data_IF_594432267500
#
_entry.id   IF_594432267500
#
_cell.length_a   1.000
_cell.length_b   1.000
_cell.length_c   1.000
_cell.angle_alpha   90.00
_cell.angle_beta   90.00
_cell.angle_gamma   90.00
#
_symmetry.space_group_name_H-M   'P 1'
#
loop_
_entity.id
_entity.type
_entity.pdbx_description
1 polymer ?
#
# COMPACT_ATOMS: atom_id res chain seq x y z
N UNK A 1 12.72 -16.31 -0.33
CA UNK A 1 13.97 -15.49 0.28
C UNK A 1 12.81 -14.09 -0.43
N UNK A 2 12.40 -13.60 -1.29
CA UNK A 2 11.37 -12.45 -1.44
C UNK A 2 10.43 -12.19 -0.81
N UNK A 3 10.03 -13.47 -0.37
CA UNK A 3 8.40 -13.41 0.18
C UNK A 3 9.33 -12.60 1.69
N UNK A 4 10.20 -13.17 2.12
CA UNK A 4 10.71 -12.32 3.60
C UNK A 4 11.03 -11.12 3.89
N UNK A 5 11.68 -10.66 2.77
CA UNK A 5 11.66 -9.33 1.94
C UNK A 5 10.58 -8.65 2.25
N UNK A 6 9.41 -8.95 1.69
CA UNK A 6 8.20 -8.21 1.21
C UNK A 6 7.54 -7.94 3.00
N UNK A 7 7.86 -9.06 3.37
CA UNK A 7 7.20 -9.05 5.14
C UNK A 7 8.25 -7.85 5.43
N UNK A 8 9.04 -7.60 5.87
CA UNK A 8 9.74 -7.01 6.55
C UNK A 8 9.71 -5.37 5.98
N UNK A 9 9.54 -5.37 4.83
CA UNK A 9 9.57 -3.63 4.17
C UNK A 9 7.86 -3.29 4.18
N UNK A 10 7.11 -4.33 4.23
CA UNK A 10 5.68 -4.36 5.14
C UNK A 10 5.63 -3.44 6.50
N UNK A 11 6.35 -4.60 7.24
CA UNK A 11 6.32 -4.45 8.65
C UNK A 11 7.19 -3.27 9.58
N UNK A 12 7.75 -2.30 8.38
CA UNK A 12 8.44 -0.97 8.22
C UNK A 12 7.69 0.10 7.70
N UNK A 13 6.98 -0.67 6.55
CA UNK A 13 6.07 0.45 5.98
C UNK A 13 4.49 1.00 6.91
N UNK A 14 4.22 -0.16 7.43
CA UNK A 14 3.16 0.16 8.89
C UNK A 14 3.52 0.29 9.65
N UNK A 15 4.26 0.84 10.05
CA UNK A 15 5.06 1.49 11.58
C UNK A 15 4.62 3.31 11.08
N UNK A 16 4.72 3.75 9.82
CA UNK A 16 4.39 4.62 9.66
C UNK A 16 2.90 5.25 9.84
N UNK A 17 1.95 4.38 10.19
CA UNK A 17 0.53 4.74 9.82
C UNK A 17 -0.08 4.77 11.36
N UNK A 18 -0.60 6.15 11.63
CA UNK A 18 -0.76 6.45 13.04
C UNK A 18 -2.56 6.07 13.21
N UNK A 19 -2.94 6.17 14.37
CA UNK A 19 -3.94 6.20 15.08
C UNK A 19 -5.02 7.59 14.18
N UNK A 20 -6.14 7.23 13.81
CA UNK A 20 -7.02 8.77 13.22
C UNK A 20 -6.55 8.64 11.40
N UNK A 21 -5.44 8.19 11.02
CA UNK A 21 -4.94 8.20 9.62
C UNK A 21 -6.31 7.65 8.65
N UNK A 22 -6.73 7.92 7.84
CA UNK A 22 -7.02 7.51 6.29
C UNK A 22 -5.88 6.68 5.41
N UNK A 23 -5.84 5.73 5.48
CA UNK A 23 -4.95 5.15 4.59
C UNK A 23 -5.32 4.19 3.03
N UNK A 24 -4.59 4.66 2.05
CA UNK A 24 -4.39 3.91 0.85
C UNK A 24 -3.96 2.33 1.07
N UNK A 25 -4.75 1.34 0.63
CA UNK A 25 -4.17 0.31 0.67
C UNK A 25 -3.90 0.15 -0.57
N UNK A 26 -2.58 -0.69 -1.00
CA UNK A 26 -2.07 -0.40 -2.51
C UNK A 26 -2.32 -2.12 -3.15
N UNK A 27 -2.26 -2.40 -4.49
CA UNK A 27 -1.86 -3.83 -4.80
C UNK A 27 -1.35 -4.64 -5.06
N UNK A 28 -1.51 -5.99 -4.86
CA UNK A 28 -0.18 -7.22 -5.58
C UNK A 28 0.10 -7.54 -4.33
N UNK A 29 1.59 -8.47 -4.37
CA UNK A 29 2.02 -9.37 -3.76
C UNK A 29 2.92 -8.92 -2.51
N UNK A 30 3.25 -7.71 -2.55
CA UNK A 30 4.21 -7.07 -1.39
C UNK A 30 3.15 -6.18 -0.73
N UNK A 31 2.16 -5.67 -1.26
CA UNK A 31 0.92 -4.77 -0.75
C UNK A 31 -0.26 -6.08 0.44
N UNK A 32 -0.10 -6.84 -0.57
CA UNK A 32 -1.18 -7.71 0.71
C UNK A 32 0.25 -7.92 1.92
N UNK A 33 1.21 -8.33 1.79
CA UNK A 33 2.11 -8.17 3.36
C UNK A 33 1.65 -7.08 3.89
N UNK A 34 1.45 -5.94 3.69
CA UNK A 34 1.36 -4.66 4.00
C UNK A 34 0.28 -4.10 4.63
N UNK A 35 -1.17 -5.36 4.33
CA UNK A 35 -2.23 -5.20 4.43
C UNK A 35 -2.50 -6.05 5.58
N UNK A 36 -2.16 -7.07 5.42
CA UNK A 36 -2.08 -8.18 6.76
C UNK A 36 -1.45 -7.64 8.27
N UNK A 37 0.09 -7.07 7.49
CA UNK A 37 0.42 -6.55 9.21
C UNK A 37 -0.30 -5.28 9.04
N UNK A 38 -0.87 -4.48 8.99
CA UNK A 38 -1.62 -3.10 8.95
C UNK A 38 -2.76 -3.78 9.69
N UNK A 39 -3.62 -4.87 9.32
CA UNK A 39 -4.82 -5.46 10.07
C UNK A 39 -4.47 -6.07 11.51
N UNK A 40 -2.82 -7.15 11.90
CA UNK A 40 -2.88 -7.31 12.48
C UNK A 40 -2.22 -6.03 13.91
N UNK A 41 -2.06 -5.24 12.75
CA UNK A 41 -1.79 -3.98 13.83
C UNK A 41 -2.64 -3.94 14.79
N UNK A 42 -3.51 -2.91 14.07
CA UNK A 42 -4.89 -2.42 14.08
C UNK A 42 -5.62 -3.21 14.63
N UNK A 43 -5.60 -4.97 14.90
CA UNK A 43 -6.26 -5.18 15.91
C UNK A 43 -5.56 -4.88 17.71
N UNK A 44 -4.36 -5.14 17.46
CA UNK A 44 -3.24 -5.47 18.34
C UNK A 44 -3.44 -4.15 19.67
N UNK A 45 -3.20 -3.19 18.41
CA UNK A 45 -3.31 -1.73 19.25
C UNK A 45 -4.12 -0.70 19.49
N UNK A 46 -5.67 -1.39 18.96
CA UNK A 46 -6.97 -0.44 18.73
C UNK A 46 -6.84 0.66 17.91
N UNK A 47 -5.96 0.29 16.88
CA UNK A 47 -6.30 1.43 16.07
C UNK A 47 -7.66 2.19 15.49
N UNK A 48 -7.95 3.33 15.16
CA UNK A 48 -8.87 3.71 14.48
C UNK A 48 -8.38 4.52 13.32
N UNK A 49 -8.74 3.64 12.06
CA UNK A 49 -8.33 4.01 10.99
C UNK A 49 -9.58 3.66 9.84
N UNK A 50 -9.24 4.63 8.86
CA UNK A 50 -10.26 4.31 7.56
C UNK A 50 -9.34 3.92 6.39
N UNK A 51 -9.60 2.87 6.07
CA UNK A 51 -8.85 2.72 4.73
C UNK A 51 -9.49 2.53 3.17
N UNK A 52 -8.77 3.23 2.21
CA UNK A 52 -9.38 3.37 1.47
C UNK A 52 -8.50 2.43 -0.09
N UNK A 53 -8.76 1.36 -0.76
CA UNK A 53 -8.09 0.31 -1.85
C UNK A 53 -7.75 0.68 -2.83
N UNK A 54 -6.76 0.37 -3.18
CA UNK A 54 -6.89 0.60 -4.94
C UNK A 54 -7.34 -0.72 -5.88
N UNK A 55 -7.49 -1.62 -5.43
CA UNK A 55 -8.49 -2.88 -6.23
C UNK A 55 -9.35 -3.65 -5.38
N UNK A 56 -10.54 -3.53 -5.84
CA UNK A 56 -11.49 -5.04 -5.18
C UNK A 56 -10.30 -5.64 -4.63
N UNK A 57 -9.27 -6.25 -4.93
CA UNK A 57 -8.12 -7.74 -4.40
C UNK A 57 -8.03 -6.95 -2.93
N UNK A 58 -7.82 -5.74 -2.89
CA UNK A 58 -7.14 -4.89 -1.33
C UNK A 58 -8.39 -4.95 -0.35
N UNK A 59 -9.27 -4.18 -0.99
CA UNK A 59 -10.54 -4.06 -0.46
C UNK A 59 -11.01 -5.70 0.71
N UNK A 60 -11.22 -6.75 -0.44
CA UNK A 60 -11.40 -7.79 -0.02
C UNK A 60 -10.86 -8.30 0.95
N UNK A 61 -9.15 -8.61 0.93
CA UNK A 61 -8.16 -8.78 2.22
C UNK A 61 -8.37 -8.04 3.21
N UNK A 62 -8.50 -6.17 3.09
CA UNK A 62 -8.60 -5.77 4.42
C UNK A 62 -9.94 -6.11 4.95
N UNK A 63 -11.16 -6.01 4.42
CA UNK A 63 -12.20 -6.40 5.01
C UNK A 63 -12.09 -8.29 6.13
N UNK A 64 -11.73 -8.88 5.15
CA UNK A 64 -11.39 -9.74 5.98
C UNK A 64 -10.49 -9.89 7.09
N UNK A 65 -9.71 -8.91 7.10
CA UNK A 65 -8.84 -8.52 8.47
C UNK A 65 -9.62 -7.40 9.83
N UNK A 66 -10.82 -7.07 9.11
CA UNK A 66 -11.35 -6.60 9.89
C UNK A 66 -10.78 -4.71 10.35
N UNK A 67 -10.47 -4.75 8.95
CA UNK A 67 -10.20 -3.32 8.64
C UNK A 67 -11.34 -2.58 8.17
N UNK A 68 -11.46 -1.10 8.42
CA UNK A 68 -12.42 -0.16 7.82
C UNK A 68 -12.42 0.42 6.40
N UNK A 69 -13.16 -0.46 5.59
CA UNK A 69 -13.04 -0.14 4.37
C UNK A 69 -14.15 1.31 3.84
N UNK A 70 -13.66 2.14 3.45
CA UNK A 70 -13.94 2.96 3.07
C UNK A 70 -14.04 3.78 1.50
N UNK A 71 -14.59 4.59 0.62
CA UNK A 71 -14.60 5.09 -0.94
C UNK A 71 -13.67 6.72 -0.53
N UNK A 72 -12.91 6.52 -1.60
CA UNK A 72 -12.69 8.18 -2.40
C UNK A 72 -13.48 8.64 -2.33
N UNK A 73 -14.59 8.52 -2.76
CA UNK A 73 -15.85 9.70 -2.35
C UNK A 73 -15.91 10.34 -0.76
N UNK A 74 -16.14 8.94 -0.01
CA UNK A 74 -16.06 9.82 1.43
C UNK A 74 -15.20 10.32 2.38
N UNK A 75 -13.85 9.67 1.74
CA UNK A 75 -12.24 10.42 1.95
C UNK A 75 -11.55 10.69 1.15
N UNK A 76 -11.72 12.29 0.12
CA UNK A 76 -11.05 12.66 -0.59
C UNK A 76 -9.59 13.32 -0.66
N UNK A 77 -9.09 13.06 0.49
CA UNK A 77 -7.38 12.95 0.95
C UNK A 77 -7.08 11.89 2.21
N UNK A 78 -6.22 11.20 1.31
CA UNK A 78 -5.41 10.26 1.97
C UNK A 78 -4.39 10.83 2.99
N UNK A 79 -3.97 10.42 4.47
CA UNK A 79 -3.01 10.55 4.93
C UNK A 79 -1.52 10.07 3.99
N UNK A 80 -1.87 8.49 4.46
CA UNK A 80 -0.67 7.40 3.47
C UNK A 80 -1.18 6.54 2.95
N UNK A 81 -0.55 6.42 1.59
CA UNK A 81 -0.81 5.46 0.60
C UNK A 81 0.25 4.38 0.48
N UNK A 82 0.01 2.87 1.34
CA UNK A 82 1.43 1.71 1.03
C UNK A 82 0.88 1.02 -0.05
N UNK A 83 1.73 1.23 -1.04
CA UNK A 83 1.71 0.30 -2.16
C UNK A 83 3.07 -0.06 -2.85
N UNK A 84 3.35 -1.19 -3.46
CA UNK A 84 4.32 -1.87 -4.68
C UNK A 84 4.76 -1.00 -5.59
N UNK A 85 5.94 -1.65 -6.30
CA UNK A 85 6.31 -1.15 -8.10
C UNK A 85 6.85 -2.60 -8.51
N UNK A 86 6.43 -1.87 -10.24
CA UNK A 86 7.01 -3.49 -10.56
C UNK A 86 8.62 -2.53 -11.19
N UNK A 87 9.06 -1.55 -11.01
CA UNK A 87 10.32 -1.41 -11.09
C UNK A 87 10.18 -0.35 -10.37
N UNK A 88 11.76 0.30 -9.83
CA UNK A 88 11.92 1.03 -9.21
C UNK A 88 13.71 1.80 -9.25
N UNK A 89 13.77 2.93 -10.07
CA UNK A 89 14.93 3.97 -10.46
C UNK A 89 15.76 4.64 -9.31
N UNK A 90 16.72 5.22 -9.37
CA UNK A 90 17.14 5.90 -8.95
C UNK A 90 17.21 7.02 -8.26
N UNK A 91 16.10 8.07 -9.12
CA UNK A 91 15.13 8.99 -8.76
C UNK A 91 13.86 8.62 -8.07
N UNK A 92 13.67 7.12 -8.21
CA UNK A 92 12.55 6.92 -7.16
C UNK A 92 11.03 7.16 -8.51
N UNK A 93 11.55 7.65 -9.22
CA UNK A 93 10.27 7.01 -10.59
C UNK A 93 9.98 5.94 -9.93
N UNK A 94 8.73 5.40 -11.01
CA UNK A 94 8.66 3.77 -10.70
C UNK A 94 7.35 3.41 -12.10
N UNK A 95 8.06 2.53 -12.05
CA UNK A 95 6.63 1.11 -13.35
C UNK A 95 5.74 0.51 -12.31
N UNK A 96 4.49 0.74 -12.53
CA UNK A 96 3.38 -0.12 -11.79
C UNK A 96 2.36 -0.73 -13.06
N UNK A 97 1.26 -1.06 -12.18
CA UNK A 97 0.31 -2.15 -13.24
C UNK A 97 0.14 -3.15 -13.90
N UNK A 98 1.53 -3.96 -13.28
CA UNK A 98 1.56 -5.21 -13.44
C UNK A 98 0.04 -6.12 -13.25
N UNK A 99 -0.10 -5.44 -11.41
CA UNK A 99 -1.71 -5.85 -11.12
C UNK A 99 -2.79 -5.53 -12.17
N UNK A 100 -2.80 -4.67 -12.96
CA UNK A 100 -3.91 -4.31 -13.55
C UNK A 100 -4.55 -3.46 -12.99
N UNK A 101 -4.48 -2.70 -11.98
CA UNK A 101 -5.29 -1.64 -11.21
C UNK A 101 -4.54 -0.05 -11.29
N UNK A 102 -3.48 0.31 -12.14
CA UNK A 102 -2.66 1.39 -12.30
C UNK A 102 -3.49 2.76 -12.55
N UNK A 103 -4.62 2.79 -12.68
CA UNK A 103 -5.42 3.93 -12.77
C UNK A 103 -6.21 4.38 -11.68
N UNK A 104 -6.09 3.25 -10.72
CA UNK A 104 -6.86 3.49 -9.01
C UNK A 104 -5.81 3.38 -8.43
N UNK A 105 -4.99 2.85 -8.65
CA UNK A 105 -3.63 2.90 -7.94
C UNK A 105 -2.89 4.73 -7.86
N UNK A 106 -3.15 5.17 -9.36
CA UNK A 106 -2.17 6.81 -9.45
C UNK A 106 -3.72 7.42 -8.83
N UNK A 107 -4.62 7.35 -8.92
CA UNK A 107 -5.68 8.03 -8.62
C UNK A 107 -5.89 8.23 -7.25
N UNK A 108 -5.46 7.68 -6.41
CA UNK A 108 -5.65 6.61 -5.16
C UNK A 108 -3.80 8.05 -4.38
N UNK A 109 -3.02 7.41 -5.09
CA UNK A 109 -1.66 8.19 -4.78
C UNK A 109 -1.62 10.03 -5.22
N UNK A 110 -2.34 10.38 -6.05
CA UNK A 110 -2.68 11.59 -6.46
C UNK A 110 -3.60 12.44 -4.94
N UNK A 111 -4.71 11.44 -4.39
CA UNK A 111 -5.09 11.74 -3.39
C UNK A 111 -4.28 12.09 -1.71
N UNK A 112 -3.44 11.52 -1.94
CA UNK A 112 -2.41 11.01 -0.56
C UNK A 112 -1.51 12.08 -0.26
N UNK A 113 -1.24 12.85 0.44
CA UNK A 113 -0.42 13.51 0.82
C UNK A 113 1.08 13.15 1.09
N UNK A 114 1.44 11.62 1.50
CA UNK A 114 2.27 10.65 1.25
C UNK A 114 2.04 9.52 0.99
N UNK A 115 2.56 8.59 0.09
CA UNK A 115 2.96 7.14 -0.72
C UNK A 115 4.52 6.94 0.21
N UNK A 116 4.42 5.73 0.31
CA UNK A 116 5.25 4.77 1.00
C UNK A 116 5.62 3.66 -0.24
N UNK A 117 6.21 3.81 -0.75
CA UNK A 117 6.55 2.42 -1.70
C UNK A 117 7.26 1.42 -1.35
N UNK A 118 6.89 0.40 -1.16
CA UNK A 118 7.46 -1.37 -0.64
C UNK A 118 7.79 -2.11 -1.89
N UNK A 119 9.19 -2.33 -1.92
CA UNK A 119 9.66 -3.31 -3.00
C UNK A 119 10.42 -4.44 -2.54
N UNK A 120 10.87 -5.06 -2.83
CA UNK A 120 12.11 -6.10 -3.02
C UNK A 120 13.29 -6.05 -3.46
N UNK A 121 14.59 -5.99 -3.64
CA UNK A 121 15.51 -5.77 -4.28
C UNK A 121 15.88 -6.05 -5.78
N UNK A 122 14.76 -7.06 -6.36
CA UNK A 122 15.08 -7.25 -7.27
C UNK A 122 14.05 -6.19 -8.53
N UNK A 123 13.86 -5.23 -7.56
CA UNK A 123 12.66 -4.24 -8.35
C UNK A 123 13.31 -3.19 -8.66
N UNK A 124 14.67 -3.35 -7.91
CA UNK A 124 15.46 -1.76 -7.83
C UNK A 124 16.37 -1.89 -9.35
N UNK A 125 16.28 -1.31 -10.26
CA UNK A 125 16.74 -0.99 -11.72
C UNK A 125 17.43 0.07 -11.74
N UNK A 126 18.50 0.35 -12.53
CA UNK A 126 19.16 1.42 -13.04
C UNK A 126 18.63 2.42 -14.05
N UNK A 127 17.46 2.25 -14.43
CA UNK A 127 16.71 2.93 -15.84
C UNK A 127 15.67 1.76 -15.68
N UNK A 128 14.12 2.43 -15.98
CA UNK A 128 12.86 2.01 -16.08
C UNK A 128 13.02 1.58 -17.32
N UNK A 129 11.89 0.52 -17.68
CA UNK A 129 11.69 -0.14 -18.86
C UNK A 129 12.74 -1.61 -19.11
N UNK A 130 13.03 -2.10 -18.40
CA UNK A 130 14.17 -3.20 -18.28
C UNK A 130 13.58 -4.20 -18.20
#
# INVERSE_FOLDING_TARGET
MSDRLKELAAEKAVSYVRDGMVVGLGTGSTADFAIRALGERAEKEGLDIQCVPTSDASARLGESLGLDIQSLEDHPVIDLTIDGADEVDPQLDLVKGLGGALLREKIIAAASTREVIIVDPSKVVDRLGT
#
